data_IF_052142896985
#
_entry.id   IF_052142896985
#
_cell.length_a   1.000
_cell.length_b   1.000
_cell.length_c   1.000
_cell.angle_alpha   90.00
_cell.angle_beta   90.00
_cell.angle_gamma   90.00
#
_symmetry.space_group_name_H-M   'P 1'
#
loop_
_entity.id
_entity.type
_entity.pdbx_description
1 polymer ?
#
# COMPACT_ATOMS: atom_id res chain seq x y z
N UNK A 1 -9.83 11.53 -22.42
CA UNK A 1 -9.09 12.58 -21.10
C UNK A 1 -9.85 12.91 -20.27
N UNK A 2 -9.12 12.34 -19.11
CA UNK A 2 -9.32 12.21 -17.88
C UNK A 2 -10.16 13.87 -17.54
N UNK A 3 -11.55 14.17 -16.85
CA UNK A 3 -12.11 14.97 -16.27
C UNK A 3 -11.40 15.76 -15.33
N UNK A 4 -10.47 16.77 -15.42
CA UNK A 4 -9.96 17.91 -14.85
C UNK A 4 -10.81 18.14 -13.35
N UNK A 5 -12.05 17.51 -12.99
CA UNK A 5 -12.77 17.51 -11.78
C UNK A 5 -12.14 16.69 -10.92
N UNK A 6 -11.64 15.91 -11.58
CA UNK A 6 -11.76 14.36 -10.79
C UNK A 6 -10.59 14.78 -10.11
N UNK A 7 -9.33 15.50 -10.50
CA UNK A 7 -8.27 15.78 -9.48
C UNK A 7 -8.39 16.66 -8.49
N UNK A 8 -8.19 16.13 -7.38
CA UNK A 8 -8.33 16.80 -5.67
C UNK A 8 -7.56 17.51 -5.52
N UNK A 9 -6.41 16.92 -5.51
CA UNK A 9 -5.34 17.60 -5.03
C UNK A 9 -4.07 17.22 -5.73
N UNK A 10 -2.94 18.54 -6.02
CA UNK A 10 -1.77 17.63 -6.94
C UNK A 10 -0.82 18.79 -5.75
N UNK A 11 0.49 17.98 -6.17
CA UNK A 11 2.20 18.27 -5.76
C UNK A 11 2.68 17.77 -6.67
N UNK A 12 3.85 18.08 -6.82
CA UNK A 12 5.33 17.87 -7.49
C UNK A 12 5.11 16.00 -7.64
N UNK A 13 4.95 15.29 -6.42
CA UNK A 13 5.33 14.17 -6.51
C UNK A 13 4.41 13.02 -5.68
N UNK A 14 2.74 13.99 -5.62
CA UNK A 14 1.89 13.47 -4.97
C UNK A 14 0.59 14.08 -5.66
N UNK A 15 -0.41 13.21 -6.19
CA UNK A 15 -1.73 13.69 -6.86
C UNK A 15 -2.78 12.84 -6.06
N UNK A 16 -3.57 12.85 -5.86
CA UNK A 16 -5.26 12.81 -5.33
C UNK A 16 -6.27 12.64 -6.50
N UNK A 17 -7.27 11.85 -6.63
CA UNK A 17 -7.93 11.58 -7.73
C UNK A 17 -9.26 10.99 -6.22
N UNK A 18 -10.48 12.23 -7.02
CA UNK A 18 -11.70 11.83 -5.90
C UNK A 18 -12.74 11.16 -6.59
N UNK A 19 -13.07 10.08 -6.44
CA UNK A 19 -14.19 9.30 -7.00
C UNK A 19 -13.90 7.40 -6.82
N UNK A 20 -14.62 7.17 -7.46
CA UNK A 20 -14.29 5.01 -7.76
C UNK A 20 -13.56 5.01 -8.92
N UNK A 21 -12.63 3.84 -8.15
CA UNK A 21 -11.33 3.73 -9.25
C UNK A 21 -11.40 3.15 -9.79
N UNK A 22 -12.47 2.14 -10.15
CA UNK A 22 -12.45 1.65 -11.63
C UNK A 22 -13.18 2.29 -12.35
N UNK A 23 -13.94 3.14 -12.01
CA UNK A 23 -14.45 4.56 -13.26
C UNK A 23 -13.30 4.81 -13.37
N UNK A 24 -12.44 5.99 -12.25
CA UNK A 24 -11.65 6.53 -13.18
C UNK A 24 -9.89 6.33 -13.72
N UNK A 25 -9.79 4.95 -13.41
CA UNK A 25 -8.82 4.36 -14.35
C UNK A 25 -9.34 4.02 -15.19
N UNK A 26 -10.39 3.82 -15.82
CA UNK A 26 -10.90 3.54 -17.43
C UNK A 26 -11.03 5.18 -17.93
N UNK A 27 -10.37 6.60 -17.27
CA UNK A 27 -10.79 7.41 -18.14
C UNK A 27 -8.84 8.39 -18.55
N UNK A 28 -8.10 7.48 -17.98
CA UNK A 28 -6.88 7.62 -18.27
C UNK A 28 -5.85 6.57 -18.91
N UNK A 29 -4.42 6.97 -19.47
CA UNK A 29 -3.66 5.90 -20.22
C UNK A 29 -2.48 6.08 -19.85
N UNK A 30 -1.95 6.49 -18.40
CA UNK A 30 -1.00 6.68 -17.81
C UNK A 30 -0.45 5.10 -17.63
N UNK A 31 0.85 4.84 -17.61
CA UNK A 31 1.36 3.25 -16.98
C UNK A 31 2.26 3.48 -16.05
N UNK A 32 2.02 3.26 -14.73
CA UNK A 32 2.87 2.91 -13.24
C UNK A 32 3.65 1.52 -13.58
N UNK A 33 4.77 2.19 -12.77
CA UNK A 33 5.61 1.14 -12.21
C UNK A 33 5.49 0.02 -11.43
N UNK A 34 4.81 0.60 -10.36
CA UNK A 34 3.90 -0.30 -9.10
C UNK A 34 2.66 0.22 -8.96
N UNK A 35 2.23 -0.50 -8.66
CA UNK A 35 0.86 -0.52 -7.85
C UNK A 35 0.63 -0.98 -6.72
N UNK A 36 0.33 -0.30 -5.26
CA UNK A 36 -0.24 -0.87 -4.05
C UNK A 36 -1.66 -0.56 -4.34
N UNK A 37 -2.60 -2.07 -3.81
CA UNK A 37 -3.82 -1.89 -3.50
C UNK A 37 -3.97 -2.44 -2.19
N UNK A 38 -4.62 -1.74 -1.32
CA UNK A 38 -5.54 -2.51 -0.28
C UNK A 38 -6.77 -2.19 0.17
N UNK A 39 -7.67 -2.94 -1.13
CA UNK A 39 -8.87 -3.43 -0.76
C UNK A 39 -9.64 -3.33 0.07
N UNK A 40 -11.13 -3.38 0.03
CA UNK A 40 -12.43 -3.65 1.00
C UNK A 40 -12.11 -4.89 1.37
N UNK A 41 -11.97 -5.35 2.36
CA UNK A 41 -11.79 -6.79 3.49
C UNK A 41 -13.50 -7.32 3.30
N UNK A 42 -14.43 -6.36 3.40
CA UNK A 42 -15.75 -7.20 3.38
C UNK A 42 -15.98 -7.57 4.61
N UNK A 43 -15.30 -6.63 5.90
CA UNK A 43 -15.68 -7.42 7.33
C UNK A 43 -16.64 -6.39 8.00
N UNK A 44 -17.31 -5.70 7.35
CA UNK A 44 -18.35 -5.01 8.10
C UNK A 44 -19.75 -5.70 8.33
N UNK A 45 -19.86 -6.84 8.45
CA UNK A 45 -21.04 -7.66 8.87
C UNK A 45 -21.69 -7.75 10.46
N UNK A 46 -21.48 -6.85 11.01
CA UNK A 46 -21.72 -6.59 12.68
C UNK A 46 -20.72 -7.49 13.53
N UNK A 47 -19.49 -8.00 13.25
CA UNK A 47 -18.33 -8.42 14.03
C UNK A 47 -18.29 -7.23 15.21
N UNK A 48 -17.72 -8.34 16.45
CA UNK A 48 -17.36 -7.16 17.53
C UNK A 48 -15.70 -7.19 17.47
N UNK A 49 -14.72 -6.34 17.81
CA UNK A 49 -13.00 -6.18 17.95
C UNK A 49 -13.22 -5.54 19.13
N UNK A 50 -11.51 -5.62 19.84
CA UNK A 50 -11.24 -4.57 20.93
C UNK A 50 -10.65 -3.58 20.52
N UNK A 51 -10.89 -2.37 20.70
CA UNK A 51 -9.87 -1.55 20.76
C UNK A 51 -9.41 -0.76 22.01
N UNK A 52 -8.24 -0.35 22.32
CA UNK A 52 -8.12 -0.12 23.90
C UNK A 52 -8.73 -0.60 24.51
N UNK A 53 -8.67 -1.95 24.81
CA UNK A 53 -9.70 -2.27 25.94
C UNK A 53 -11.14 -2.47 25.97
N UNK A 54 -11.67 -1.75 24.79
CA UNK A 54 -13.31 -1.70 24.92
C UNK A 54 -13.38 -2.63 23.88
N UNK A 55 -14.77 -3.42 24.22
CA UNK A 55 -15.69 -3.80 22.75
C UNK A 55 -16.21 -2.80 21.67
N UNK A 56 -15.73 -2.84 20.48
CA UNK A 56 -16.41 -2.16 19.94
C UNK A 56 -16.87 -2.95 18.43
N UNK A 57 -18.17 -2.28 17.74
CA UNK A 57 -18.60 -3.16 16.81
C UNK A 57 -17.60 -2.78 15.72
N UNK A 58 -16.65 -4.01 14.96
CA UNK A 58 -16.82 -3.97 13.51
C UNK A 58 -17.59 -2.86 12.18
N UNK A 59 -17.30 -1.81 12.09
CA UNK A 59 -18.24 -0.89 11.23
C UNK A 59 -17.50 -0.16 10.60
N UNK A 60 -16.67 -0.29 9.49
CA UNK A 60 -15.57 0.29 9.16
C UNK A 60 -16.20 1.28 7.82
N UNK A 61 -17.15 1.45 7.28
CA UNK A 61 -17.98 1.99 6.74
C UNK A 61 -18.95 1.37 5.78
N UNK A 62 -19.66 2.20 4.70
CA UNK A 62 -20.41 1.30 3.85
C UNK A 62 -19.70 0.66 2.72
N UNK A 63 -18.63 1.18 2.29
CA UNK A 63 -17.55 0.59 1.47
C UNK A 63 -16.75 -0.72 1.87
N UNK A 64 -17.11 -1.24 2.97
CA UNK A 64 -16.60 -2.66 3.84
C UNK A 64 -17.92 -3.13 4.14
N UNK A 65 -19.27 -3.44 3.66
CA UNK A 65 -20.33 -4.33 3.68
C UNK A 65 -20.17 -5.25 2.67
N UNK A 66 -19.81 -6.22 3.05
CA UNK A 66 -20.00 -7.61 2.05
C UNK A 66 -21.52 -7.46 1.51
N UNK A 67 -20.88 -8.23 -0.15
CA UNK A 67 -21.56 -8.95 -0.36
C UNK A 67 -21.68 -10.37 -0.82
N UNK A 68 -22.51 -11.59 -1.72
CA UNK A 68 -22.34 -12.97 -1.31
C UNK A 68 -20.99 -13.16 -1.98
N UNK A 69 -19.88 -14.25 -2.28
CA UNK A 69 -19.00 -14.54 -2.99
C UNK A 69 -18.43 -14.29 -3.83
N UNK A 70 -20.00 -14.01 -4.90
CA UNK A 70 -19.43 -14.10 -6.10
C UNK A 70 -19.63 -12.73 -6.52
N UNK A 71 -20.08 -11.54 -5.98
CA UNK A 71 -19.79 -9.76 -5.71
C UNK A 71 -18.53 -9.85 -5.88
N UNK A 72 -18.05 -10.30 -4.54
CA UNK A 72 -16.65 -10.02 -4.01
C UNK A 72 -15.91 -10.32 -5.11
N UNK A 73 -16.27 -11.58 -5.67
CA UNK A 73 -15.11 -12.20 -6.93
C UNK A 73 -14.71 -11.52 -8.12
N UNK A 74 -16.39 -10.69 -8.66
CA UNK A 74 -16.21 -9.86 -9.71
C UNK A 74 -15.89 -8.61 -9.51
N UNK A 75 -16.00 -8.01 -8.10
CA UNK A 75 -15.13 -6.98 -7.66
C UNK A 75 -13.87 -7.09 -8.02
N UNK A 76 -13.06 -7.99 -7.74
CA UNK A 76 -12.22 -8.17 -7.20
C UNK A 76 -11.30 -8.62 -9.17
N UNK A 77 -11.96 -9.08 -9.41
CA UNK A 77 -12.19 -9.11 -11.15
C UNK A 77 -11.87 -8.06 -11.88
N UNK A 78 -12.80 -6.86 -11.59
CA UNK A 78 -12.91 -5.80 -12.37
C UNK A 78 -11.69 -5.03 -11.91
N UNK A 79 -11.33 -4.54 -10.81
CA UNK A 79 -10.60 -3.67 -10.37
C UNK A 79 -9.05 -4.12 -10.62
N UNK A 80 -8.53 -5.43 -10.29
CA UNK A 80 -7.33 -5.62 -10.71
C UNK A 80 -7.24 -6.34 -12.14
N UNK A 81 -8.46 -6.35 -12.84
CA UNK A 81 -7.89 -5.98 -14.42
C UNK A 81 -7.57 -4.38 -14.70
N UNK A 82 -8.27 -3.70 -14.49
CA UNK A 82 -8.24 -1.92 -14.42
C UNK A 82 -6.53 -1.97 -14.11
N UNK A 83 -5.88 -2.06 -12.84
CA UNK A 83 -5.00 -2.22 -12.56
C UNK A 83 -4.23 -2.92 -13.37
N UNK A 84 -4.19 -3.53 -14.16
CA UNK A 84 -3.29 -4.93 -14.69
C UNK A 84 -3.07 -3.79 -16.33
N UNK A 85 -3.75 -3.23 -17.07
CA UNK A 85 -3.70 -2.20 -17.46
C UNK A 85 -3.00 -1.16 -17.20
N UNK A 86 -3.05 -0.39 -16.57
CA UNK A 86 -2.31 0.53 -15.45
C UNK A 86 -0.81 0.53 -15.59
N UNK A 87 -0.44 -0.82 -15.44
CA UNK A 87 1.24 -1.10 -15.08
C UNK A 87 1.78 -1.06 -16.40
N UNK A 88 3.33 -0.98 -16.39
CA UNK A 88 4.30 -0.97 -17.50
C UNK A 88 3.95 -2.52 -17.32
N UNK A 89 4.93 -2.70 -18.84
CA UNK A 89 5.55 -4.22 -18.87
C UNK A 89 6.19 -5.45 -18.05
N UNK A 90 6.61 -4.00 -17.48
CA UNK A 90 7.69 -4.84 -16.57
C UNK A 90 7.53 -5.01 -14.48
N UNK A 91 6.08 -3.87 -14.62
CA UNK A 91 5.43 -3.01 -13.68
C UNK A 91 4.80 -4.42 -12.64
N UNK A 92 4.89 -4.10 -11.38
CA UNK A 92 4.72 -5.04 -10.64
C UNK A 92 3.48 -4.68 -9.70
N UNK A 93 2.41 -5.23 -9.14
CA UNK A 93 1.36 -4.95 -8.06
C UNK A 93 1.65 -5.82 -6.71
N UNK A 94 1.45 -4.98 -5.68
CA UNK A 94 1.42 -5.31 -4.36
C UNK A 94 -0.09 -5.39 -3.97
N UNK A 95 -0.62 -6.47 -3.50
CA UNK A 95 -2.05 -6.51 -2.43
C UNK A 95 -2.36 -6.96 -1.15
N UNK A 96 -2.29 -5.91 -0.07
CA UNK A 96 -2.18 -6.60 0.78
C UNK A 96 -4.26 -6.88 1.05
N UNK A 97 -4.03 -8.16 2.18
CA UNK A 97 -5.49 -9.04 2.48
C UNK A 97 -5.32 -9.57 3.42
N UNK A 98 -6.56 -10.04 4.07
CA UNK A 98 -6.74 -11.26 4.87
C UNK A 98 -7.30 -12.36 4.05
N UNK A 99 -7.94 -13.21 5.31
CA UNK A 99 -8.42 -14.78 5.00
C UNK A 99 -9.66 -14.42 4.11
N UNK A 100 -10.73 -13.33 4.75
CA UNK A 100 -11.39 -13.05 3.93
C UNK A 100 -11.58 -12.77 2.35
N UNK A 101 -10.36 -12.23 1.96
CA UNK A 101 -10.66 -12.07 0.48
C UNK A 101 -9.43 -11.89 -0.25
N UNK A 102 -8.00 -12.42 0.65
CA UNK A 102 -7.02 -13.18 -0.39
C UNK A 102 -6.84 -13.98 -1.19
N UNK A 103 -7.77 -15.31 -0.74
CA UNK A 103 -7.74 -16.14 -1.82
C UNK A 103 -8.59 -16.03 -3.36
N UNK A 104 -9.75 -15.09 -3.24
CA UNK A 104 -10.28 -14.95 -4.14
C UNK A 104 -9.39 -13.99 -4.96
N UNK A 105 -8.36 -12.98 -4.76
CA UNK A 105 -7.72 -12.08 -5.28
C UNK A 105 -6.23 -12.56 -5.76
N UNK A 106 -5.95 -14.24 -4.93
CA UNK A 106 -4.44 -14.87 -5.75
C UNK A 106 -5.48 -15.40 -6.97
N UNK A 107 -6.85 -16.16 -6.76
CA UNK A 107 -7.45 -16.49 -7.98
C UNK A 107 -7.61 -15.25 -8.99
N UNK A 108 -7.95 -14.44 -8.98
CA UNK A 108 -7.93 -13.41 -10.30
C UNK A 108 -6.67 -12.95 -10.44
N UNK A 109 -5.51 -12.22 -9.88
CA UNK A 109 -4.63 -11.98 -10.37
C UNK A 109 -4.20 -13.61 -11.27
N UNK A 110 -4.04 -14.91 -11.33
CA UNK A 110 -3.25 -15.90 -11.76
C UNK A 110 -4.43 -16.02 -13.41
N UNK A 111 -6.19 -16.10 -13.17
CA UNK A 111 -6.69 -15.82 -13.89
C UNK A 111 -6.57 -14.93 -14.98
N UNK A 112 -6.42 -13.21 -14.25
CA UNK A 112 -5.88 -12.23 -16.10
C UNK A 112 -4.25 -12.22 -16.18
N UNK A 113 -3.53 -13.45 -15.73
CA UNK A 113 -2.18 -13.53 -16.02
C UNK A 113 -1.16 -12.88 -15.56
N UNK A 114 -1.40 -12.39 -14.54
CA UNK A 114 -0.07 -12.47 -13.68
C UNK A 114 0.29 -13.40 -13.02
N UNK A 115 1.55 -13.43 -12.65
CA UNK A 115 2.84 -14.14 -12.33
C UNK A 115 2.80 -14.00 -10.82
N UNK A 116 2.03 -14.44 -10.13
CA UNK A 116 2.80 -14.68 -8.48
C UNK A 116 3.98 -14.80 -8.03
N UNK A 117 4.92 -13.69 -7.23
CA UNK A 117 6.06 -13.73 -7.19
C UNK A 117 6.11 -14.37 -6.04
N UNK A 118 5.51 -13.88 -4.75
CA UNK A 118 5.69 -14.28 -3.46
C UNK A 118 4.25 -13.67 -2.47
N UNK A 119 3.93 -14.90 -1.48
CA UNK A 119 2.74 -14.56 -0.33
C UNK A 119 3.31 -14.34 0.76
N UNK A 120 3.83 -12.90 0.83
CA UNK A 120 4.36 -12.23 2.34
C UNK A 120 3.04 -12.30 3.12
N UNK A 121 3.88 -12.95 4.21
CA UNK A 121 2.85 -13.36 5.85
C UNK A 121 3.83 -12.17 6.48
N UNK A 122 2.94 -10.69 6.85
CA UNK A 122 3.05 -9.68 7.39
C UNK A 122 2.73 -10.64 9.05
N UNK A 123 3.32 -10.58 9.58
CA UNK A 123 3.61 -10.94 11.47
C UNK A 123 3.50 -9.52 12.44
N UNK A 124 2.17 -9.43 12.67
CA UNK A 124 2.53 -8.24 13.41
C UNK A 124 2.83 -8.46 15.11
N UNK A 125 3.82 -7.74 15.73
CA UNK A 125 4.21 -7.85 16.61
C UNK A 125 3.66 -7.23 17.99
N UNK A 126 2.54 -7.08 17.48
CA UNK A 126 1.07 -6.48 18.61
C UNK A 126 0.50 -6.35 18.29
N UNK A 127 -0.63 -7.87 18.27
CA UNK A 127 -1.89 -8.01 17.56
C UNK A 127 -2.40 -7.80 18.95
N UNK A 128 -3.97 -7.33 18.15
CA UNK A 128 -5.18 -7.25 19.32
C UNK A 128 -5.46 -8.98 19.72
N UNK A 129 -5.75 -9.07 20.87
CA UNK A 129 -6.61 -10.08 21.57
C UNK A 129 -7.74 -11.15 21.14
N UNK A 130 -7.55 -12.16 20.81
CA UNK A 130 -9.05 -13.13 20.46
C UNK A 130 -9.64 -12.98 21.84
N UNK A 131 -10.75 -12.28 21.91
CA UNK A 131 -11.77 -12.23 22.58
C UNK A 131 -12.56 -13.46 22.95
N UNK A 132 -12.61 -13.94 21.92
CA UNK A 132 -14.04 -15.31 22.42
C UNK A 132 -13.26 -16.06 22.68
N UNK A 133 -12.14 -16.59 22.82
CA UNK A 133 -11.02 -17.88 23.16
C UNK A 133 -11.17 -19.01 22.68
N UNK A 134 -12.45 -18.85 21.33
CA UNK A 134 -12.08 -20.29 20.91
C UNK A 134 -11.53 -20.54 19.24
N UNK A 135 -10.09 -19.77 19.09
CA UNK A 135 -9.57 -20.13 17.78
C UNK A 135 -8.39 -19.06 18.12
N UNK A 136 -7.12 -19.56 17.70
CA UNK A 136 -5.88 -18.43 17.63
C UNK A 136 -6.03 -17.33 17.23
N UNK A 137 -5.41 -16.11 17.94
CA UNK A 137 -5.16 -14.51 17.73
C UNK A 137 -4.76 -14.69 16.41
N UNK A 138 -5.50 -13.59 15.57
CA UNK A 138 -5.50 -12.98 14.15
C UNK A 138 -4.25 -12.21 14.76
N UNK A 139 -2.73 -13.02 13.98
CA UNK A 139 -1.55 -12.02 14.10
C UNK A 139 -0.64 -11.67 13.18
N UNK A 140 -1.88 -12.26 11.86
CA UNK A 140 -1.01 -11.91 10.46
C UNK A 140 -2.23 -11.20 9.64
N UNK A 141 -1.41 -10.77 8.48
CA UNK A 141 -1.82 -10.23 7.34
C UNK A 141 -1.13 -10.71 5.86
N UNK A 142 -1.89 -10.75 4.93
CA UNK A 142 -1.08 -11.35 3.59
C UNK A 142 -1.09 -10.18 2.96
N UNK A 143 0.18 -9.82 1.71
CA UNK A 143 0.56 -9.18 0.80
C UNK A 143 0.69 -9.89 -0.06
N UNK A 144 0.33 -10.16 -1.10
CA UNK A 144 0.44 -10.68 -2.49
C UNK A 144 1.50 -9.82 -3.46
N UNK A 145 2.57 -10.38 -4.13
CA UNK A 145 3.61 -9.73 -4.68
C UNK A 145 3.13 -10.57 -6.23
N UNK A 146 2.76 -9.56 -7.11
CA UNK A 146 2.78 -10.09 -8.21
C UNK A 146 3.21 -9.15 -9.55
N UNK A 147 3.57 -9.92 -10.88
CA UNK A 147 4.42 -9.10 -11.52
C UNK A 147 3.77 -9.32 -12.78
N UNK A 148 2.94 -8.25 -13.70
CA UNK A 148 2.28 -7.84 -14.97
C UNK A 148 2.51 -8.99 -16.08
N UNK A 149 3.89 -9.29 -16.51
CA UNK A 149 4.42 -10.01 -17.45
C UNK A 149 5.03 -11.26 -16.81
N UNK A 150 4.78 -12.31 -17.36
CA UNK A 150 5.28 -13.66 -17.01
C UNK A 150 6.80 -13.80 -17.61
N UNK A 151 6.53 -13.06 -18.80
CA UNK A 151 7.90 -13.34 -19.68
C UNK A 151 8.98 -12.38 -19.54
N UNK A 152 8.39 -11.01 -18.62
CA UNK A 152 9.69 -9.97 -18.61
C UNK A 152 9.55 -9.68 -17.38
N UNK A 153 11.53 -9.75 -16.89
CA UNK A 153 11.59 -9.52 -15.19
C UNK A 153 10.98 -8.08 -15.01
N UNK A 154 10.65 -8.13 -13.86
CA UNK A 154 10.51 -7.00 -13.04
C UNK A 154 11.58 -6.48 -11.94
N UNK A 155 11.64 -5.44 -12.10
CA UNK A 155 12.62 -4.74 -10.72
C UNK A 155 12.45 -5.30 -9.41
N UNK A 156 13.72 -5.74 -8.83
CA UNK A 156 13.67 -6.33 -7.47
C UNK A 156 15.12 -5.79 -6.89
N UNK A 157 15.29 -4.98 -5.88
CA UNK A 157 16.13 -4.39 -5.10
C UNK A 157 17.10 -5.24 -4.03
N UNK A 158 17.39 -6.62 -5.05
CA UNK A 158 18.04 -7.43 -3.90
C UNK A 158 19.22 -6.99 -3.03
N UNK A 159 20.20 -6.44 -3.18
CA UNK A 159 20.95 -6.10 -2.04
C UNK A 159 20.78 -4.88 -1.70
N UNK A 160 19.74 -4.04 -1.70
CA UNK A 160 18.97 -3.06 -0.04
C UNK A 160 18.21 -4.18 0.59
N UNK A 161 17.62 -5.25 -0.10
CA UNK A 161 16.80 -6.12 0.79
C UNK A 161 17.77 -7.09 1.35
N UNK A 162 18.67 -7.23 0.98
CA UNK A 162 20.06 -8.48 1.67
C UNK A 162 20.94 -6.91 2.98
N UNK A 163 21.08 -5.88 2.69
CA UNK A 163 21.28 -4.95 3.68
C UNK A 163 20.21 -4.36 4.54
N UNK A 164 19.25 -4.38 4.49
CA UNK A 164 18.37 -4.16 6.07
C UNK A 164 17.66 -5.47 6.32
N UNK A 165 18.47 -6.93 5.77
CA UNK A 165 18.05 -7.53 6.55
C UNK A 165 19.85 -8.56 7.01
N UNK A 166 20.71 -7.72 7.67
CA UNK A 166 21.83 -8.57 8.17
C UNK A 166 22.70 -8.84 6.88
N UNK A 167 23.17 -8.71 5.66
CA UNK A 167 23.30 -9.00 4.57
C UNK A 167 23.03 -10.52 4.31
N UNK A 168 21.70 -11.15 4.82
CA UNK A 168 21.02 -12.49 4.33
C UNK A 168 19.89 -11.91 3.73
N UNK A 169 19.56 -13.46 2.58
CA UNK A 169 17.99 -12.79 2.18
C UNK A 169 17.10 -12.75 2.73
N UNK A 170 16.21 -11.47 2.50
CA UNK A 170 14.85 -11.35 3.24
C UNK A 170 14.15 -12.34 2.64
N UNK A 171 13.32 -12.92 3.84
CA UNK A 171 12.06 -14.33 3.60
C UNK A 171 10.90 -13.82 3.63
N UNK A 172 9.84 -14.23 3.25
CA UNK A 172 8.53 -14.00 2.69
C UNK A 172 7.93 -13.95 4.35
N UNK A 173 7.84 -13.42 5.50
CA UNK A 173 7.95 -13.58 6.98
C UNK A 173 8.14 -12.29 7.48
N UNK A 174 7.29 -11.45 6.96
CA UNK A 174 7.86 -10.14 7.98
C UNK A 174 7.15 -9.69 9.42
N UNK A 175 8.34 -9.31 10.38
CA UNK A 175 7.70 -8.99 11.57
C UNK A 175 7.99 -7.96 11.49
N UNK A 176 6.82 -6.87 11.71
CA UNK A 176 6.47 -5.35 11.96
C UNK A 176 5.12 -5.37 12.31
N UNK A 177 5.24 -4.02 12.96
CA UNK A 177 4.79 -3.77 14.13
C UNK A 177 3.18 -2.94 13.26
N UNK A 178 2.26 -3.50 14.00
CA UNK A 178 0.97 -2.44 13.53
C UNK A 178 1.28 -1.04 13.88
N UNK A 179 0.68 -0.05 13.23
CA UNK A 179 0.33 1.40 12.64
C UNK A 179 0.63 1.72 14.14
N UNK A 180 1.78 2.99 14.15
CA UNK A 180 2.10 3.69 15.21
C UNK A 180 1.43 4.95 15.66
N UNK A 181 1.67 5.42 16.77
CA UNK A 181 0.98 6.67 17.49
C UNK A 181 1.26 7.62 16.69
N UNK A 182 2.36 8.54 16.20
CA UNK A 182 3.18 8.93 15.51
C UNK A 182 2.37 8.67 13.96
N UNK A 183 2.03 8.17 13.63
CA UNK A 183 1.59 7.97 11.75
C UNK A 183 -0.16 8.10 11.95
N UNK A 184 -0.17 8.79 13.67
CA UNK A 184 -2.08 9.04 13.50
C UNK A 184 -2.02 10.29 13.73
N UNK A 185 -0.69 11.24 14.01
CA UNK A 185 -0.89 12.57 14.27
C UNK A 185 -1.76 13.84 13.63
N UNK A 186 -2.38 13.33 12.16
CA UNK A 186 -3.16 14.20 11.70
C UNK A 186 -4.42 13.41 11.51
N UNK A 187 -4.86 12.71 12.33
CA UNK A 187 -6.27 11.94 12.67
C UNK A 187 -6.12 10.41 12.15
N UNK A 188 -7.12 9.86 12.17
CA UNK A 188 -7.04 8.51 11.67
C UNK A 188 -7.91 7.74 10.63
N UNK A 189 -7.47 6.54 9.85
CA UNK A 189 -8.09 5.68 8.72
C UNK A 189 -8.13 4.18 9.90
N UNK A 190 -9.26 3.70 9.45
CA UNK A 190 -9.80 2.63 10.45
C UNK A 190 -9.17 1.43 9.95
N UNK A 191 -8.50 0.96 8.72
CA UNK A 191 -7.34 0.18 8.50
C UNK A 191 -6.02 0.59 7.75
N UNK A 192 -5.51 1.93 8.82
CA UNK A 192 -4.14 2.52 8.10
C UNK A 192 -3.06 1.73 7.48
N UNK A 193 -2.56 1.19 6.93
CA UNK A 193 -0.85 0.67 7.19
C UNK A 193 0.03 1.25 7.56
N UNK A 194 1.01 0.79 8.41
CA UNK A 194 1.87 1.21 8.64
C UNK A 194 2.98 1.29 7.64
N UNK A 195 3.53 2.76 7.97
CA UNK A 195 4.74 3.44 7.18
C UNK A 195 5.69 2.55 7.02
N UNK A 196 6.31 2.07 7.96
CA UNK A 196 7.37 0.70 7.33
C UNK A 196 7.35 -0.43 6.75
N UNK A 197 6.09 -0.84 6.78
CA UNK A 197 5.77 -1.29 5.78
C UNK A 197 5.37 -1.05 4.26
N UNK A 198 4.90 -0.15 3.92
CA UNK A 198 4.57 0.47 2.45
C UNK A 198 6.23 1.08 1.92
N UNK A 199 7.31 1.78 2.80
CA UNK A 199 8.62 1.53 2.59
C UNK A 199 9.58 0.42 2.04
N UNK A 200 9.26 -0.33 2.96
CA UNK A 200 9.70 -1.65 2.38
C UNK A 200 9.09 -2.37 0.98
N UNK A 201 8.11 -2.25 0.82
CA UNK A 201 7.61 -2.35 -0.48
C UNK A 201 7.74 -1.60 -1.41
N UNK A 202 8.15 -0.15 -1.16
CA UNK A 202 8.63 0.36 -2.78
C UNK A 202 9.85 0.20 -2.66
N UNK A 203 10.79 0.43 -1.56
CA UNK A 203 11.87 -0.04 -1.85
C UNK A 203 12.63 -0.87 -2.67
N UNK A 204 11.97 -2.38 -2.05
CA UNK A 204 12.21 -3.56 -2.44
C UNK A 204 11.80 -3.84 -3.94
N UNK A 205 10.98 -2.97 -4.65
CA UNK A 205 10.18 -3.05 -5.82
C UNK A 205 10.42 -1.71 -6.88
N UNK A 206 10.55 -0.78 -6.69
CA UNK A 206 11.10 0.27 -7.54
C UNK A 206 11.81 1.00 -7.26
N UNK A 207 12.57 1.77 -8.72
CA UNK A 207 13.67 2.63 -8.39
C UNK A 207 13.51 3.99 -7.93
N UNK A 208 14.32 4.92 -7.82
CA UNK A 208 14.11 6.38 -7.50
C UNK A 208 13.49 6.88 -8.56
N UNK A 209 12.12 7.71 -8.53
CA UNK A 209 11.34 8.74 -9.06
C UNK A 209 10.25 8.12 -9.76
N UNK A 210 10.22 6.38 -9.58
CA UNK A 210 9.28 5.79 -10.10
C UNK A 210 7.66 6.14 -9.70
N UNK A 211 6.81 5.76 -11.10
CA UNK A 211 5.20 6.11 -10.53
C UNK A 211 4.59 5.21 -9.74
N UNK A 212 3.97 5.41 -8.59
CA UNK A 212 3.10 4.25 -7.88
C UNK A 212 1.82 4.65 -7.95
N UNK A 213 0.62 3.81 -8.23
CA UNK A 213 -0.47 4.25 -8.07
C UNK A 213 -0.85 3.03 -6.85
N UNK A 214 -2.10 3.85 -6.27
CA UNK A 214 -3.05 3.43 -4.97
C UNK A 214 -4.14 3.66 -5.51
N UNK A 215 -5.24 2.45 -5.68
CA UNK A 215 -6.43 2.60 -6.18
C UNK A 215 -7.49 2.77 -4.87
N UNK A 216 -6.69 2.47 -3.72
CA UNK A 216 -7.76 2.45 -2.42
C UNK A 216 -6.89 3.10 -1.33
N UNK A 217 -7.05 4.64 -1.80
CA UNK A 217 -5.31 5.56 -1.15
C UNK A 217 -5.49 5.20 0.44
N UNK A 218 -7.29 5.43 0.78
CA UNK A 218 -7.44 5.59 2.31
C UNK A 218 -6.33 7.01 2.81
N UNK A 219 -6.15 6.99 3.96
CA UNK A 219 -5.12 7.68 4.63
C UNK A 219 -3.94 8.27 3.78
N UNK A 220 -3.71 7.85 2.23
CA UNK A 220 -2.48 8.45 1.28
C UNK A 220 -1.49 7.27 2.37
N UNK A 221 -1.17 6.62 2.95
CA UNK A 221 0.23 6.02 3.77
C UNK A 221 0.98 5.43 2.52
N UNK A 222 0.41 5.36 1.34
CA UNK A 222 1.32 5.02 -0.23
C UNK A 222 2.08 5.80 -0.24
N UNK A 223 1.27 6.94 -0.64
CA UNK A 223 2.12 8.45 -1.07
C UNK A 223 3.12 9.13 0.00
N UNK A 224 2.49 9.05 1.37
CA UNK A 224 3.63 9.41 1.76
C UNK A 224 4.89 8.60 2.10
N UNK A 225 4.79 7.37 2.10
CA UNK A 225 5.59 6.76 1.84
C UNK A 225 6.53 6.88 0.68
N UNK A 226 6.04 7.11 -0.69
CA UNK A 226 6.66 7.37 -1.85
C UNK A 226 7.45 8.77 -1.70
N UNK A 227 6.63 9.54 -1.58
CA UNK A 227 7.60 10.96 -0.90
C UNK A 227 8.44 10.72 -0.08
N UNK A 228 9.05 10.06 0.98
CA UNK A 228 9.62 9.94 1.74
C UNK A 228 11.12 9.26 1.29
N UNK A 229 10.77 8.29 0.08
CA UNK A 229 11.71 7.53 -0.55
C UNK A 229 12.07 8.25 -2.35
N UNK A 230 11.42 9.07 -2.28
CA UNK A 230 11.61 9.84 -3.59
C UNK A 230 10.96 9.47 -5.15
N UNK A 231 10.29 8.71 -5.01
CA UNK A 231 9.03 8.37 -5.18
C UNK A 231 7.94 9.21 -6.12
N UNK A 232 6.87 9.07 -7.04
CA UNK A 232 6.01 9.71 -7.46
C UNK A 232 4.27 9.02 -6.84
N UNK A 233 3.76 9.49 -6.68
CA UNK A 233 2.52 8.77 -6.66
C UNK A 233 0.94 9.73 -7.06
N UNK A 234 0.57 8.45 -7.49
CA UNK A 234 -1.54 8.88 -7.50
C UNK A 234 -1.88 8.17 -6.73
N UNK A 235 -3.21 8.90 -5.84
CA UNK A 235 -4.25 7.52 -5.37
C UNK A 235 -5.11 8.27 -5.54
N UNK A 236 -6.29 7.01 -5.39
CA UNK A 236 -7.86 7.45 -6.03
C UNK A 236 -8.68 6.88 -4.41
N UNK A 237 -9.02 7.81 -3.81
CA UNK A 237 -9.73 7.67 -2.88
C UNK A 237 -11.78 8.10 -3.06
N UNK A 238 -12.37 8.00 -2.96
CA UNK A 238 -13.50 7.93 -2.41
C UNK A 238 -14.47 9.04 -1.56
N UNK A 239 -13.24 8.86 -0.23
CA UNK A 239 -13.94 9.30 0.78
C UNK A 239 -13.23 10.71 1.13
N UNK A 240 -14.19 12.05 1.28
CA UNK A 240 -13.44 13.32 1.05
C UNK A 240 -12.28 13.67 2.20
N UNK A 241 -13.17 12.98 3.52
CA UNK A 241 -12.37 13.49 4.51
C UNK A 241 -11.04 12.23 4.63
N UNK A 242 -10.67 11.16 4.02
CA UNK A 242 -9.51 10.70 3.78
C UNK A 242 -8.44 11.58 3.09
N UNK A 243 -9.00 11.82 1.68
CA UNK A 243 -8.42 12.85 0.78
C UNK A 243 -7.51 14.20 1.32
N UNK A 244 -8.64 14.52 2.50
CA UNK A 244 -8.44 15.93 3.48
C UNK A 244 -7.28 15.29 4.37
N UNK A 245 -7.54 14.30 5.12
CA UNK A 245 -6.02 13.34 5.89
C UNK A 245 -4.97 13.16 5.30
N UNK A 246 -4.91 12.55 3.95
CA UNK A 246 -4.06 12.21 3.05
C UNK A 246 -3.45 13.79 2.58
N UNK A 247 -3.89 14.92 2.35
CA UNK A 247 -3.35 16.18 1.93
C UNK A 247 -2.99 16.66 3.08
N UNK A 248 -3.31 16.79 4.38
CA UNK A 248 -2.67 16.80 5.24
C UNK A 248 -0.98 16.00 6.17
N UNK A 249 -1.54 14.80 5.95
CA UNK A 249 -0.53 13.90 6.28
C UNK A 249 1.08 14.40 4.64
N UNK A 250 0.37 14.58 3.71
CA UNK A 250 1.78 15.49 2.68
C UNK A 250 2.45 16.56 3.49
N UNK A 251 1.14 17.51 3.81
CA UNK A 251 2.25 18.71 3.99
C UNK A 251 3.23 18.82 5.33
N UNK A 252 2.72 17.35 6.05
CA UNK A 252 3.83 17.53 7.07
C UNK A 252 5.19 17.36 6.78
N UNK A 253 5.25 16.60 5.80
CA UNK A 253 6.65 16.29 4.33
C UNK A 253 7.31 17.54 4.29
N UNK A 254 6.57 18.90 4.42
CA UNK A 254 7.13 20.08 4.20
C UNK A 254 8.19 20.11 5.32
N UNK A 255 8.11 20.10 6.25
CA UNK A 255 9.18 20.46 7.66
C UNK A 255 10.21 19.08 7.52
N UNK A 256 11.10 19.74 7.12
CA UNK A 256 12.40 18.46 7.02
C UNK A 256 12.72 18.06 8.35
N UNK A 257 12.73 18.71 9.50
CA UNK A 257 12.91 18.31 10.50
C UNK A 257 11.63 16.71 10.80
N UNK A 258 10.60 16.93 10.84
CA UNK A 258 9.14 15.94 10.53
C UNK A 258 10.01 14.58 9.67
N UNK A 259 10.26 15.44 8.63
CA UNK A 259 10.73 14.36 7.74
C UNK A 259 11.95 13.15 7.88
N UNK A 260 13.08 13.62 9.06
CA UNK A 260 14.21 13.49 9.51
C UNK A 260 13.84 12.74 10.56
N UNK A 261 12.92 12.67 11.32
CA UNK A 261 11.97 12.15 11.95
C UNK A 261 11.67 10.82 11.89
N UNK A 262 10.24 10.97 10.51
CA UNK A 262 9.67 9.89 10.18
C UNK A 262 10.89 9.09 9.28
N UNK A 263 11.91 9.36 8.51
CA UNK A 263 12.95 8.22 8.52
C UNK A 263 13.68 7.50 9.35
N UNK A 264 14.55 8.00 10.26
CA UNK A 264 14.91 7.57 11.49
C UNK A 264 13.61 6.11 12.05
N UNK A 265 12.90 6.98 12.63
CA UNK A 265 11.69 5.84 12.93
C UNK A 265 11.32 4.66 12.04
N UNK A 266 11.31 4.51 10.89
CA UNK A 266 11.30 3.60 9.88
C UNK A 266 12.51 3.19 9.83
N UNK A 267 13.48 3.83 9.35
CA UNK A 267 14.83 2.87 9.33
C UNK A 267 14.61 2.05 10.52
N UNK A 268 14.55 2.27 11.88
CA UNK A 268 14.67 1.76 13.27
C UNK A 268 13.73 0.33 13.10
N UNK A 269 13.08 0.29 12.31
CA UNK A 269 11.81 -0.76 12.12
C UNK A 269 11.82 -1.52 10.95
N UNK A 270 12.45 -0.87 10.04
CA UNK A 270 12.89 -1.96 8.75
C UNK A 270 14.33 -2.88 8.72
N UNK A 271 14.79 -2.40 9.44
CA UNK A 271 16.44 -2.54 9.58
C UNK A 271 16.41 -3.60 11.04
N UNK A 272 16.75 -5.24 10.52
CA UNK A 272 16.49 -5.74 11.65
C UNK A 272 17.83 -6.03 12.88
N UNK A 273 18.85 -6.01 12.05
CA UNK A 273 20.13 -5.56 12.71
C UNK A 273 21.52 -5.05 11.92
N UNK A 274 21.84 -4.34 11.98
CA UNK A 274 23.24 -3.24 11.15
C UNK A 274 23.04 -2.11 11.30
N UNK A 275 23.98 -1.33 10.55
CA UNK A 275 23.46 0.47 10.69
C UNK A 275 23.56 0.54 8.93
N UNK A 276 22.99 0.43 7.79
CA UNK A 276 22.78 1.17 6.86
C UNK A 276 22.73 2.19 7.06
N UNK A 277 23.27 3.75 6.21
CA UNK A 277 23.34 5.06 6.46
C UNK A 277 22.23 5.40 5.69
N UNK A 278 21.31 6.59 6.25
CA UNK A 278 20.28 7.05 5.86
C UNK A 278 20.20 7.13 4.56
N UNK A 279 21.59 7.54 3.89
CA UNK A 279 20.98 7.62 2.24
C UNK A 279 21.19 6.45 1.60
N UNK A 280 21.42 5.07 2.22
CA UNK A 280 21.66 3.66 1.97
C UNK A 280 19.65 3.34 1.51
N UNK A 281 18.75 4.02 2.70
CA UNK A 281 17.54 3.63 2.19
C UNK A 281 16.82 4.75 1.96
N UNK A 282 17.10 6.26 2.12
CA UNK A 282 15.98 7.43 1.64
C UNK A 282 17.23 7.96 0.30
N UNK A 283 18.20 7.87 -0.05
CA UNK A 283 19.16 8.72 -0.93
C UNK A 283 18.64 8.98 -2.14
N UNK A 284 18.66 10.16 -2.98
CA UNK A 284 18.95 10.44 -4.06
C UNK A 284 19.67 10.30 -5.00
N UNK A 285 19.25 9.40 -5.56
CA UNK A 285 20.60 8.83 -7.35
C UNK A 285 19.94 10.01 -8.38
N UNK A 286 20.10 11.17 -8.71
CA UNK A 286 19.33 11.87 -10.05
C UNK A 286 19.52 11.37 -11.28
N UNK A 287 19.79 10.13 -11.48
CA UNK A 287 19.35 9.78 -12.59
C UNK A 287 18.52 9.24 -12.90
N UNK A 288 17.26 10.04 -13.70
CA UNK A 288 16.74 9.50 -14.79
C UNK A 288 15.37 10.31 -14.59
N UNK A 289 14.96 11.31 -15.36
CA UNK A 289 14.05 11.92 -15.46
C UNK A 289 12.82 11.55 -16.22
N UNK A 290 11.66 11.89 -15.06
CA UNK A 290 10.43 10.41 -15.66
C UNK A 290 9.58 11.34 -16.18
N UNK A 291 8.84 10.82 -17.39
CA UNK A 291 7.59 11.64 -17.29
C UNK A 291 6.32 11.92 -16.39
N UNK A 292 6.45 12.46 -16.80
CA UNK A 292 4.71 13.80 -16.13
C UNK A 292 3.62 12.98 -16.21
N UNK A 293 2.80 13.33 -15.65
CA UNK A 293 1.28 12.83 -15.44
C UNK A 293 0.68 13.69 -16.79
N UNK A 294 0.15 12.83 -17.71
CA UNK A 294 -0.84 13.92 -18.90
C UNK A 294 -1.56 14.77 -18.52
N UNK A 295 -1.83 14.76 -17.63
CA UNK A 295 -2.88 15.97 -16.80
C UNK A 295 -2.95 16.58 -15.55
#
# INVERSE_FOLDING_TARGET
>A
MMNKKAIYHRADDFTLLHGDCIRLMSEFDFKFDMIFADPPYFLSNGGISVQSGKVVCVDKGEWDKGGSPEHIDLFNEEWIAECREHLTENGTIWISGTYHNIFSVANKLTQLGFKILNVITWAKTNPPPNISCRYFTYSTEFIIWARKSPKKPHYFNYDLMKLLNENKQMTDVWRLPAIARWEKSQGKHPTQKPLALLVRIILASTRHGAWILDPFSGSGTTGIAASLTGRRYLGIEREKEYLDLSIRRRMELENGSIVKSYRKKIRDIVIADGEPEEDDIFGVTDENRIQDLPF
#
